data_IF_039097660821
#
_entry.id   IF_039097660821
#
_cell.length_a   1.000
_cell.length_b   1.000
_cell.length_c   1.000
_cell.angle_alpha   90.00
_cell.angle_beta   90.00
_cell.angle_gamma   90.00
#
_symmetry.space_group_name_H-M   'P 1'
#
loop_
_entity.id
_entity.type
_entity.pdbx_description
1 polymer ?
#
# COMPACT_ATOMS: atom_id res chain seq x y z
N UNK A 1 0.48 -1.47 9.53
CA UNK A 1 1.44 -2.26 8.63
C UNK A 1 2.43 -1.61 8.65
N UNK A 2 3.85 -2.57 8.21
CA UNK A 2 4.76 -1.60 8.20
C UNK A 2 5.73 -1.48 7.21
N UNK A 3 6.20 0.04 6.96
CA UNK A 3 6.94 0.39 5.85
C UNK A 3 8.26 -0.02 5.74
N UNK A 4 8.68 -0.82 4.99
CA UNK A 4 9.95 -0.92 5.15
C UNK A 4 10.56 -0.40 4.06
N UNK A 5 12.08 -0.04 3.48
CA UNK A 5 12.97 0.09 2.79
C UNK A 5 13.68 -0.36 2.91
N UNK A 6 14.23 -0.76 2.08
CA UNK A 6 15.44 -1.51 1.40
C UNK A 6 16.40 -0.94 0.60
N UNK A 7 17.45 -0.61 0.66
CA UNK A 7 18.98 0.10 -0.18
C UNK A 7 19.93 -0.83 -0.41
N UNK A 8 20.14 -1.14 -1.84
CA UNK A 8 21.46 -1.71 -1.86
C UNK A 8 21.35 -2.24 -3.57
N UNK A 9 22.15 -2.92 -3.59
CA UNK A 9 22.39 -4.28 -5.36
C UNK A 9 21.55 -4.89 -5.10
N UNK A 10 20.45 -4.96 -6.22
CA UNK A 10 19.56 -6.33 -6.00
C UNK A 10 20.78 -7.75 -6.84
N UNK A 11 20.72 -8.48 -5.47
CA UNK A 11 21.65 -9.31 -5.67
C UNK A 11 21.12 -10.69 -6.69
N UNK A 12 19.96 -11.40 -6.08
CA UNK A 12 18.56 -12.41 -6.64
C UNK A 12 17.62 -12.02 -6.87
N UNK A 13 16.55 -12.52 -7.97
CA UNK A 13 15.75 -12.19 -8.55
C UNK A 13 14.71 -13.32 -8.39
N UNK A 14 14.01 -13.97 -7.84
CA UNK A 14 13.11 -15.45 -7.84
C UNK A 14 12.19 -15.02 -9.38
N UNK A 15 11.51 -16.07 -9.51
CA UNK A 15 10.64 -16.51 -10.87
C UNK A 15 9.42 -15.35 -10.40
N UNK A 16 8.97 -14.92 -11.58
CA UNK A 16 7.89 -14.27 -11.27
C UNK A 16 6.26 -15.29 -11.98
N UNK A 17 5.23 -15.16 -10.96
CA UNK A 17 3.97 -15.67 -11.34
C UNK A 17 2.97 -14.68 -11.74
N UNK A 18 2.10 -15.19 -11.97
CA UNK A 18 0.76 -14.12 -12.42
C UNK A 18 -0.06 -14.99 -11.41
N UNK A 19 -1.23 -13.77 -10.35
CA UNK A 19 -2.10 -14.10 -9.67
C UNK A 19 -2.88 -13.01 -9.81
N UNK A 20 -4.27 -13.38 -10.12
CA UNK A 20 -5.39 -12.20 -10.40
C UNK A 20 -4.96 -11.06 -11.11
N UNK A 21 -4.34 -10.98 -12.16
CA UNK A 21 -3.42 -9.81 -13.29
C UNK A 21 -2.38 -9.56 -12.36
N UNK A 22 -1.58 -9.50 -11.40
CA UNK A 22 -1.07 -9.22 -10.65
C UNK A 22 0.36 -10.04 -11.17
N UNK A 23 1.34 -9.00 -11.07
CA UNK A 23 2.72 -10.11 -11.21
C UNK A 23 3.34 -10.53 -9.62
N UNK A 24 3.70 -11.39 -9.14
CA UNK A 24 4.17 -12.03 -7.68
C UNK A 24 5.65 -12.29 -8.37
N UNK A 25 6.73 -11.86 -7.28
CA UNK A 25 7.91 -12.09 -7.37
C UNK A 25 8.01 -13.04 -6.47
N UNK A 26 8.64 -14.44 -6.64
CA UNK A 26 8.61 -15.03 -5.27
C UNK A 26 9.84 -14.62 -4.00
N UNK A 27 10.87 -13.96 -4.43
CA UNK A 27 11.81 -13.23 -3.59
C UNK A 27 12.57 -11.78 -4.48
N UNK A 28 13.20 -10.89 -3.53
CA UNK A 28 14.37 -9.94 -4.00
C UNK A 28 15.40 -10.11 -3.05
N UNK A 29 16.11 -10.68 -3.49
CA UNK A 29 17.63 -10.25 -2.27
C UNK A 29 18.27 -9.40 -2.81
N UNK A 30 18.60 -8.02 -1.58
CA UNK A 30 19.26 -7.03 -1.41
C UNK A 30 20.14 -7.15 -0.49
N UNK A 31 21.09 -7.01 -0.89
CA UNK A 31 22.41 -6.46 0.36
C UNK A 31 22.60 -7.65 1.16
N UNK A 32 22.25 -9.32 0.75
CA UNK A 32 22.01 -10.51 1.95
C UNK A 32 20.77 -10.36 2.54
N UNK A 33 19.80 -9.24 2.77
CA UNK A 33 18.72 -9.44 2.78
C UNK A 33 17.45 -9.95 1.76
N UNK A 34 17.31 -10.99 1.82
CA UNK A 34 15.64 -11.94 1.06
C UNK A 34 14.14 -11.11 0.99
N UNK A 35 13.86 -10.79 0.58
CA UNK A 35 12.10 -10.96 0.96
C UNK A 35 11.42 -11.47 0.00
N UNK A 36 10.39 -11.92 0.53
CA UNK A 36 9.76 -12.76 -0.59
C UNK A 36 8.48 -12.46 -0.60
N UNK A 37 8.03 -12.84 -1.99
CA UNK A 37 6.28 -12.94 -2.23
C UNK A 37 5.83 -11.43 -2.53
N UNK A 38 6.47 -10.50 -3.20
CA UNK A 38 6.59 -9.21 -3.68
C UNK A 38 5.97 -9.20 -4.68
N UNK A 39 4.59 -8.59 -4.41
CA UNK A 39 3.63 -7.64 -5.98
C UNK A 39 4.09 -6.84 -6.13
N UNK A 40 4.21 -6.86 -7.70
CA UNK A 40 4.69 -5.82 -8.37
C UNK A 40 3.49 -5.46 -9.46
N UNK A 41 4.15 -4.06 -9.76
CA UNK A 41 2.96 -3.87 -11.89
C UNK A 41 4.51 -4.02 -12.56
N UNK A 42 3.90 -4.47 -13.89
CA UNK A 42 4.84 -4.81 -14.73
C UNK A 42 5.43 -4.07 -15.16
N UNK A 43 5.22 -2.71 -15.10
CA UNK A 43 6.42 -1.59 -15.74
C UNK A 43 7.18 -1.63 -14.37
N UNK A 44 7.34 -1.92 -13.22
CA UNK A 44 8.10 -1.57 -12.12
C UNK A 44 9.00 -2.83 -11.78
N UNK A 45 8.69 -4.18 -12.21
CA UNK A 45 9.39 -5.23 -12.39
C UNK A 45 10.35 -5.23 -13.45
N UNK A 46 10.41 -4.22 -14.79
CA UNK A 46 11.44 -4.30 -15.39
C UNK A 46 12.31 -3.27 -15.01
N UNK A 47 12.00 -2.37 -13.98
CA UNK A 47 13.73 -2.12 -12.84
C UNK A 47 14.25 -2.62 -12.14
N UNK A 48 13.72 -3.82 -11.84
CA UNK A 48 14.43 -5.06 -11.05
C UNK A 48 15.20 -5.61 -11.63
N UNK A 49 16.85 -5.16 -12.20
CA UNK A 49 17.76 -6.23 -12.49
C UNK A 49 18.89 -6.58 -11.45
N UNK A 50 19.73 -7.41 -11.84
CA UNK A 50 20.14 -7.71 -10.90
C UNK A 50 21.56 -7.10 -10.95
N UNK A 51 22.09 -6.90 -10.28
CA UNK A 51 23.49 -6.01 -10.20
C UNK A 51 23.20 -4.23 -10.04
N UNK A 52 22.01 -3.90 -10.06
CA UNK A 52 21.30 -2.98 -10.08
C UNK A 52 21.11 -2.05 -8.76
N UNK A 53 21.55 -0.86 -8.28
CA UNK A 53 21.68 -0.36 -7.09
C UNK A 53 20.14 0.16 -7.41
N UNK A 54 18.85 -0.05 -6.12
CA UNK A 54 18.03 0.27 -5.97
C UNK A 54 17.38 0.55 -4.63
N UNK A 55 16.44 1.39 -4.17
CA UNK A 55 15.75 1.48 -3.32
C UNK A 55 14.59 1.47 -3.05
N UNK A 56 13.73 0.28 -2.64
CA UNK A 56 12.52 -0.12 -2.47
C UNK A 56 12.16 0.33 -1.64
N UNK A 57 10.68 1.05 -1.54
CA UNK A 57 9.53 0.94 -1.05
C UNK A 57 8.74 -0.19 -0.68
N UNK A 58 8.41 -1.16 0.35
CA UNK A 58 7.59 -1.83 0.15
C UNK A 58 7.06 -2.02 1.96
N UNK A 59 5.03 -2.16 1.46
CA UNK A 59 4.44 -2.57 2.82
C UNK A 59 4.07 -3.97 3.58
N UNK A 60 4.62 -4.43 4.53
CA UNK A 60 4.52 -5.37 4.59
C UNK A 60 3.18 -5.92 5.24
N UNK A 61 2.27 -6.95 4.50
CA UNK A 61 1.50 -7.60 5.23
C UNK A 61 1.79 -8.80 6.28
N UNK A 62 0.94 -8.65 6.77
CA UNK A 62 1.54 -9.64 8.38
C UNK A 62 1.12 -11.21 7.18
N UNK A 63 0.51 -11.47 6.74
CA UNK A 63 0.32 -12.90 6.15
C UNK A 63 0.79 -12.87 4.49
N UNK A 64 2.01 -13.36 4.47
CA UNK A 64 2.65 -14.02 3.43
C UNK A 64 3.34 -13.13 2.01
N UNK A 65 2.58 -11.87 1.84
CA UNK A 65 2.54 -10.68 0.72
C UNK A 65 2.54 -9.47 1.08
N UNK A 66 3.76 -9.34 0.30
CA UNK A 66 4.84 -7.84 0.58
C UNK A 66 3.74 -7.16 -0.87
N UNK A 67 3.62 -5.91 -0.71
CA UNK A 67 3.17 -5.18 -1.93
C UNK A 67 4.49 -3.83 -1.87
N UNK A 68 5.06 -3.74 -3.22
CA UNK A 68 6.03 -2.80 -3.58
C UNK A 68 5.38 -1.56 -4.37
N UNK A 69 5.04 -0.24 -3.63
CA UNK A 69 5.04 0.83 -3.82
C UNK A 69 5.40 2.01 -4.47
N UNK A 70 7.02 1.75 -4.21
CA UNK A 70 7.84 2.51 -4.72
C UNK A 70 9.07 2.36 -4.70
N UNK A 71 10.05 2.53 -6.59
CA UNK A 71 11.66 2.47 -6.69
C UNK A 71 12.33 3.90 -7.16
N UNK A 72 13.29 3.69 -6.04
CA UNK A 72 14.49 4.97 -6.78
C UNK A 72 15.40 3.88 -6.98
N UNK A 73 15.95 4.58 -8.32
CA UNK A 73 16.85 4.16 -9.42
C UNK A 73 18.20 4.74 -8.90
N UNK A 74 19.22 4.43 -9.26
CA UNK A 74 20.94 5.18 -9.04
C UNK A 74 21.00 6.19 -9.80
N UNK A 75 20.20 6.40 -11.27
CA UNK A 75 20.12 7.74 -11.50
C UNK A 75 19.18 8.67 -10.65
N UNK A 76 17.98 8.27 -9.66
CA UNK A 76 17.73 9.21 -9.06
C UNK A 76 15.92 9.23 -9.73
N UNK A 77 15.55 8.36 -10.66
CA UNK A 77 14.25 8.28 -11.29
C UNK A 77 13.32 7.63 -10.20
N UNK A 78 12.24 8.04 -9.50
CA UNK A 78 11.35 7.11 -8.64
C UNK A 78 10.14 6.81 -9.59
N UNK A 79 10.08 5.24 -9.62
CA UNK A 79 8.67 4.63 -10.04
C UNK A 79 7.75 4.42 -9.09
N UNK A 80 6.85 4.97 -9.11
CA UNK A 80 5.36 4.81 -7.92
C UNK A 80 4.34 3.75 -8.91
N UNK A 81 3.86 2.64 -7.96
CA UNK A 81 2.73 2.41 -8.20
C UNK A 81 1.56 3.51 -8.39
N UNK A 82 0.63 2.49 -9.14
CA UNK A 82 -0.94 3.74 -9.45
C UNK A 82 -1.54 4.37 -8.04
N UNK A 83 -2.35 5.23 -8.22
CA UNK A 83 -3.09 5.68 -6.69
C UNK A 83 -4.52 4.67 -7.14
N UNK A 84 -4.87 4.48 -8.02
CA UNK A 84 -6.47 4.24 -8.32
C UNK A 84 -6.66 3.18 -7.31
N UNK A 85 -5.86 2.00 -7.06
CA UNK A 85 -5.87 1.26 -5.96
C UNK A 85 -6.36 1.76 -4.79
N UNK A 86 -4.60 1.60 -4.24
CA UNK A 86 -5.21 2.31 -2.79
C UNK A 86 -6.13 3.31 -2.38
N UNK A 87 -6.76 4.03 -3.08
CA UNK A 87 -8.19 5.16 -2.76
C UNK A 87 -9.35 4.14 -3.01
N UNK A 88 -9.51 3.74 -4.25
CA UNK A 88 -10.69 2.36 -4.15
C UNK A 88 -10.73 1.56 -3.28
N UNK A 89 -9.98 0.77 -2.45
CA UNK A 89 -9.29 0.45 -0.74
C UNK A 89 -9.65 0.94 0.34
N UNK A 90 -9.28 2.44 0.02
CA UNK A 90 -9.91 3.11 1.23
C UNK A 90 -11.34 3.40 1.42
N UNK A 91 -12.43 3.58 0.02
CA UNK A 91 -13.65 3.64 -0.21
C UNK A 91 -14.25 2.60 0.24
N UNK A 92 -14.11 1.57 -0.65
CA UNK A 92 -14.50 0.05 -0.08
C UNK A 92 -14.50 0.00 1.46
N UNK A 93 -13.84 -0.33 2.13
CA UNK A 93 -13.11 -0.24 3.49
C UNK A 93 -13.91 0.41 4.13
N UNK A 94 -13.99 2.28 3.79
CA UNK A 94 -14.29 2.72 4.66
C UNK A 94 -16.34 2.94 4.42
N UNK A 95 -16.65 2.18 3.64
CA UNK A 95 -17.85 2.25 3.31
C UNK A 95 -18.25 0.64 4.12
N UNK A 96 -17.71 -0.42 4.47
CA UNK A 96 -17.53 -1.53 4.99
C UNK A 96 -17.55 -1.01 6.70
N UNK A 97 -16.43 -0.16 7.13
CA UNK A 97 -16.18 0.16 8.34
C UNK A 97 -17.88 1.07 9.25
N UNK A 98 -18.16 1.44 8.07
CA UNK A 98 -19.75 2.47 8.02
C UNK A 98 -20.87 1.84 8.48
N UNK A 99 -20.85 0.55 7.80
CA UNK A 99 -22.14 -0.51 7.63
C UNK A 99 -22.05 -0.67 8.94
N UNK A 100 -20.48 -1.16 9.23
CA UNK A 100 -20.32 -2.58 10.79
C UNK A 100 -20.97 -1.61 11.54
N UNK A 101 -20.19 -0.29 11.84
CA UNK A 101 -20.18 1.01 13.14
C UNK A 101 -22.14 1.60 13.01
N UNK A 102 -22.94 0.86 11.95
CA UNK A 102 -23.81 1.50 11.70
C UNK A 102 -25.42 1.42 13.22
N UNK A 103 -25.30 0.43 13.77
CA UNK A 103 -25.50 0.18 15.14
C UNK A 103 -25.68 1.11 16.07
N UNK A 104 -24.42 1.99 16.14
CA UNK A 104 -24.32 3.14 16.65
C UNK A 104 -25.13 4.21 16.03
N UNK A 105 -25.62 4.34 15.10
CA UNK A 105 -26.39 5.89 14.24
C UNK A 105 -27.29 5.90 14.95
N UNK A 106 -28.42 5.20 15.88
CA UNK A 106 -29.20 5.59 16.94
C UNK A 106 -28.53 6.49 18.01
N UNK A 107 -27.32 6.12 18.78
CA UNK A 107 -26.87 6.78 19.46
C UNK A 107 -25.98 8.50 18.77
N UNK A 108 -25.39 8.61 17.82
CA UNK A 108 -24.63 9.32 17.25
C UNK A 108 -26.43 10.35 16.71
N UNK A 109 -27.58 9.96 15.71
CA UNK A 109 -28.24 10.66 15.69
C UNK A 109 -29.04 11.07 16.76
N UNK A 110 -29.47 10.78 18.04
CA UNK A 110 -29.73 11.20 19.51
C UNK A 110 -28.87 12.06 19.65
N UNK A 111 -27.68 12.25 19.41
CA UNK A 111 -26.53 13.54 19.98
C UNK A 111 -27.18 15.29 18.77
N UNK A 112 -27.14 14.42 17.74
CA UNK A 112 -27.11 15.71 16.38
C UNK A 112 -28.64 15.93 16.23
N UNK A 113 -29.65 15.36 16.24
CA UNK A 113 -31.17 15.15 15.65
C UNK A 113 -30.95 15.95 14.25
N UNK A 114 -30.00 15.54 13.39
CA UNK A 114 -30.29 15.61 12.53
C UNK A 114 -29.40 14.28 11.35
N UNK A 115 -30.78 13.76 10.64
CA UNK A 115 -29.87 12.98 9.96
C UNK A 115 -28.95 12.58 8.97
N UNK A 116 -28.66 13.60 8.52
CA UNK A 116 -27.86 14.52 7.59
C UNK A 116 -26.58 14.34 8.43
N UNK A 117 -26.25 14.86 9.44
CA UNK A 117 -24.76 14.99 10.40
C UNK A 117 -24.47 13.86 10.63
N UNK A 118 -25.83 13.46 11.19
CA UNK A 118 -25.15 11.83 11.50
C UNK A 118 -24.58 10.83 10.56
N UNK A 119 -25.37 10.88 9.19
CA UNK A 119 -24.32 10.11 8.41
C UNK A 119 -23.12 10.54 7.98
N UNK A 120 -22.82 12.04 7.71
CA UNK A 120 -21.60 12.44 7.71
C UNK A 120 -20.05 12.17 8.94
N UNK A 121 -20.98 12.47 9.78
CA UNK A 121 -19.71 11.35 11.21
C UNK A 121 -19.94 10.42 11.15
N UNK A 122 -21.01 9.34 10.83
CA UNK A 122 -20.55 7.69 10.46
C UNK A 122 -19.76 7.51 9.42
N UNK A 123 -20.14 8.15 8.03
CA UNK A 123 -19.19 7.95 6.92
C UNK A 123 -17.82 8.34 6.89
N UNK A 124 -17.71 9.62 7.87
CA UNK A 124 -16.47 10.58 8.38
C UNK A 124 -15.54 9.51 9.00
N UNK A 125 -15.86 8.66 10.14
CA UNK A 125 -15.52 7.70 11.17
C UNK A 125 -15.15 6.59 10.42
N UNK A 126 -16.23 6.08 9.63
CA UNK A 126 -16.00 4.84 8.91
C UNK A 126 -14.51 4.71 7.90
N UNK A 127 -14.56 6.32 7.20
CA UNK A 127 -13.28 6.30 6.14
C UNK A 127 -11.87 6.93 7.08
N UNK A 128 -12.33 7.24 8.40
CA UNK A 128 -10.96 7.47 8.75
C UNK A 128 -10.67 6.64 9.48
N UNK A 129 -11.53 5.66 9.79
CA UNK A 129 -10.71 3.99 10.14
C UNK A 129 -10.10 3.49 9.00
N UNK A 130 -10.48 3.67 7.78
CA UNK A 130 -9.94 2.60 6.37
C UNK A 130 -8.61 3.93 6.21
N UNK A 131 -8.86 4.88 6.34
CA UNK A 131 -7.56 5.61 6.06
C UNK A 131 -6.24 5.29 7.43
N UNK A 132 -6.57 5.54 8.42
CA UNK A 132 -5.60 5.06 9.62
C UNK A 132 -4.72 3.55 9.13
N UNK A 133 -5.94 2.36 8.34
CA UNK A 133 -5.43 1.04 8.12
C UNK A 133 -4.47 1.25 6.67
N UNK A 134 -4.44 2.20 6.14
CA UNK A 134 -3.76 2.43 4.63
C UNK A 134 -2.74 3.20 4.11
N UNK A 135 -3.00 4.17 5.37
CA UNK A 135 -1.56 5.36 5.39
C UNK A 135 -0.21 4.62 5.37
N UNK A 136 -0.21 3.43 6.06
CA UNK A 136 1.39 3.22 5.43
C UNK A 136 1.73 2.76 3.99
N UNK A 137 0.51 2.72 3.21
CA UNK A 137 0.63 1.96 1.64
C UNK A 137 0.61 3.61 1.35
N UNK A 138 0.07 4.79 1.19
CA UNK A 138 0.43 6.02 0.79
C UNK A 138 1.78 6.40 1.28
N UNK A 139 2.10 6.08 2.09
CA UNK A 139 3.57 6.92 2.87
C UNK A 139 4.55 6.21 2.26
N UNK A 140 4.61 4.50 1.56
CA UNK A 140 5.13 3.90 1.02
C UNK A 140 5.42 4.57 -0.80
N UNK A 141 4.72 5.07 -0.89
CA UNK A 141 4.26 5.15 -2.34
C UNK A 141 4.82 6.81 -2.60
N UNK A 142 5.06 7.12 -1.53
CA UNK A 142 5.31 9.05 -1.61
C UNK A 142 6.96 8.96 -0.73
N UNK A 143 7.41 7.70 -0.04
CA UNK A 143 8.91 8.33 0.44
C UNK A 143 10.07 8.75 -0.61
N UNK A 144 10.11 8.34 -1.60
CA UNK A 144 11.17 8.94 -2.17
C UNK A 144 10.87 10.41 -3.11
N UNK A 145 9.51 10.44 -3.32
CA UNK A 145 9.10 11.60 -3.97
C UNK A 145 9.47 12.96 -3.26
N UNK A 146 9.01 12.98 -1.22
CA UNK A 146 9.60 13.87 -0.84
C UNK A 146 11.26 14.16 -0.96
N UNK A 147 12.01 13.09 -1.06
CA UNK A 147 13.51 13.39 -1.08
C UNK A 147 14.10 14.07 -2.32
N UNK A 148 13.16 14.94 -3.00
CA UNK A 148 13.80 15.60 -4.16
C UNK A 148 13.14 17.08 -3.47
#
# INVERSE_FOLDING_TARGET
MALVILDGVIQEIGFGSYVDGQRIISFVKINGTRVKDIVCDDYMRSFLIVGKKVKLALVRRLQGVHILYSVQLDDGEVVCKDKALPVVWVMMLGLAFSLLLSPLFIIILRGTNSILISLVILVGVGTFISYLIMKDHFKARNVFRISR
#
